data_IF_306800388315
#
_entry.id   IF_306800388315
#
_cell.length_a   1.000
_cell.length_b   1.000
_cell.length_c   1.000
_cell.angle_alpha   90.00
_cell.angle_beta   90.00
_cell.angle_gamma   90.00
#
_symmetry.space_group_name_H-M   'P 1'
#
loop_
_entity.id
_entity.type
_entity.pdbx_description
1 polymer ?
#
# COMPACT_ATOMS: atom_id res chain seq x y z
N UNK A 1 -8.64 2.06 0.72
CA UNK A 1 -8.23 2.08 -0.49
C UNK A 1 -8.83 0.75 -0.89
N UNK A 2 -8.98 0.98 -3.00
CA UNK A 2 -9.42 -0.22 -3.08
C UNK A 2 -8.30 -1.05 -3.80
N UNK A 3 -8.29 -2.10 -3.63
CA UNK A 3 -6.63 -3.06 -4.22
C UNK A 3 -6.88 -3.12 -5.41
N UNK A 4 -6.33 -2.61 -6.36
CA UNK A 4 -6.30 -2.48 -7.82
C UNK A 4 -5.68 -3.50 -8.94
N UNK A 5 -3.81 -3.79 -8.03
CA UNK A 5 -3.20 -4.41 -8.95
C UNK A 5 -2.17 -5.15 -8.33
N UNK A 6 -1.69 -5.90 -8.26
CA UNK A 6 0.02 -6.43 -7.92
C UNK A 6 1.18 -5.17 -8.19
N UNK A 7 1.62 -4.91 -6.77
CA UNK A 7 2.65 -4.20 -6.55
C UNK A 7 3.74 -4.90 -7.07
N UNK A 8 4.77 -3.87 -6.65
CA UNK A 8 6.55 -4.70 -7.80
C UNK A 8 6.71 -5.68 -6.89
N UNK A 9 6.84 -5.59 -5.59
CA UNK A 9 7.32 -6.57 -4.54
C UNK A 9 6.29 -7.89 -4.28
N UNK A 10 7.11 -8.93 -4.33
CA UNK A 10 6.03 -10.19 -3.88
C UNK A 10 5.00 -10.11 -2.99
N UNK A 11 3.38 -10.28 -2.99
CA UNK A 11 2.76 -9.67 -2.25
C UNK A 11 2.03 -8.67 -1.88
N UNK A 12 2.63 -7.24 -2.78
CA UNK A 12 2.30 -6.11 -2.39
C UNK A 12 0.73 -5.43 -3.01
N UNK A 13 -0.01 -5.19 -2.97
CA UNK A 13 -0.96 -4.48 -3.91
C UNK A 13 -1.28 -3.09 -3.63
N UNK A 14 -1.37 -2.79 -4.85
CA UNK A 14 -1.51 -0.92 -5.14
C UNK A 14 -2.86 -0.57 -5.20
N UNK A 15 -3.07 0.78 -4.46
CA UNK A 15 -4.25 1.56 -5.18
C UNK A 15 -3.83 2.76 -4.86
N UNK A 16 -4.80 3.63 -5.28
CA UNK A 16 -4.48 5.10 -4.83
C UNK A 16 -5.84 5.72 -4.18
N UNK A 17 -5.17 6.79 -3.76
CA UNK A 17 -6.59 7.77 -2.76
C UNK A 17 -7.20 8.90 -4.01
N UNK A 18 -8.33 9.43 -3.83
CA UNK A 18 -8.79 9.70 -4.59
C UNK A 18 -7.93 11.26 -5.51
N UNK A 19 -7.22 11.89 -4.59
CA UNK A 19 -5.84 12.92 -5.15
C UNK A 19 -5.23 12.20 -6.12
N UNK A 20 -5.21 10.76 -6.33
CA UNK A 20 -4.03 10.58 -7.27
C UNK A 20 -2.67 9.67 -6.69
N UNK A 21 -2.48 9.70 -5.30
CA UNK A 21 -1.58 9.56 -4.19
C UNK A 21 -1.58 8.13 -4.82
N UNK A 22 -0.47 7.56 -4.74
CA UNK A 22 -0.12 5.67 -4.83
C UNK A 22 0.11 5.69 -3.98
N UNK A 23 -0.59 3.97 -3.44
CA UNK A 23 -0.99 3.60 -2.10
C UNK A 23 -0.39 2.42 -2.23
N UNK A 24 0.54 1.73 -1.82
CA UNK A 24 1.64 0.15 -2.17
C UNK A 24 1.05 -0.25 -0.32
N UNK A 25 0.29 -1.45 -0.50
CA UNK A 25 0.16 -2.31 0.81
C UNK A 25 0.78 -3.79 0.70
N UNK A 26 1.74 -4.04 1.80
CA UNK A 26 2.26 -5.11 2.05
C UNK A 26 1.15 -6.22 2.00
N UNK A 27 1.56 -7.41 1.33
CA UNK A 27 0.44 -8.58 2.11
C UNK A 27 -0.95 -8.47 1.09
N UNK A 28 -1.06 -7.28 0.26
CA UNK A 28 -2.73 -7.19 -0.01
C UNK A 28 -2.82 -7.89 -1.55
N UNK A 29 -1.77 -8.16 -2.14
CA UNK A 29 -2.10 -8.55 -3.55
C UNK A 29 -3.19 -9.60 -3.83
N UNK A 30 -3.51 -10.64 -2.84
CA UNK A 30 -4.43 -11.40 -2.81
C UNK A 30 -6.06 -10.99 -2.47
N UNK A 31 -5.92 -9.74 -2.33
CA UNK A 31 -7.02 -8.81 -2.09
C UNK A 31 -7.46 -8.02 -3.02
N UNK A 32 -6.80 -8.13 -4.42
CA UNK A 32 -6.98 -7.20 -5.65
C UNK A 32 -8.73 -6.69 -5.89
N UNK A 33 -9.55 -6.00 -5.84
CA UNK A 33 -10.59 -6.02 -6.21
C UNK A 33 -11.57 -5.22 -4.88
N UNK A 34 -10.93 -5.32 -3.82
CA UNK A 34 -11.45 -4.97 -2.36
C UNK A 34 -11.02 -4.16 -1.91
N UNK A 35 -12.08 -3.64 -1.10
CA UNK A 35 -11.66 -2.12 -0.18
C UNK A 35 -11.10 -2.66 0.99
N UNK A 36 -10.08 -2.05 1.52
CA UNK A 36 -9.08 -2.30 2.73
C UNK A 36 -8.84 -1.63 3.39
N UNK A 37 -8.56 -0.84 4.43
CA UNK A 37 -8.19 -0.60 5.53
C UNK A 37 -6.04 -0.71 5.59
N UNK A 38 -5.84 0.25 5.49
CA UNK A 38 -4.07 0.36 5.69
C UNK A 38 -3.77 1.16 6.62
N UNK A 39 -2.50 0.70 7.33
CA UNK A 39 -2.06 1.60 8.51
C UNK A 39 -1.12 1.92 7.40
N UNK A 40 -0.69 3.12 7.66
CA UNK A 40 0.71 4.05 6.74
C UNK A 40 1.75 3.72 7.61
N UNK A 41 3.19 3.11 6.41
CA UNK A 41 4.15 3.04 7.91
C UNK A 41 5.10 4.09 6.84
N UNK A 42 5.04 4.82 5.92
CA UNK A 42 6.49 5.64 5.61
C UNK A 42 5.31 6.03 4.43
N UNK A 43 5.88 7.00 3.78
CA UNK A 43 5.56 8.13 2.29
C UNK A 43 6.81 8.66 1.48
N UNK A 44 7.17 8.51 0.31
CA UNK A 44 7.74 9.07 -0.42
C UNK A 44 7.67 10.07 -1.31
N UNK A 45 8.14 10.79 -1.40
CA UNK A 45 7.37 12.13 -2.37
C UNK A 45 8.95 12.53 -3.43
N UNK A 46 8.56 12.55 -4.68
CA UNK A 46 9.62 12.59 -5.31
C UNK A 46 8.81 13.68 -6.41
N UNK A 47 9.61 14.19 -7.65
CA UNK A 47 9.05 14.68 -9.18
C UNK A 47 7.76 14.22 -9.80
N UNK A 48 7.63 13.26 -9.15
CA UNK A 48 6.89 12.71 -10.21
C UNK A 48 5.42 12.07 -9.45
N UNK A 49 5.90 12.72 -8.01
CA UNK A 49 4.50 12.57 -7.29
C UNK A 49 4.70 12.38 -6.00
N UNK A 50 3.76 11.57 -5.27
CA UNK A 50 3.26 11.49 -3.71
C UNK A 50 2.89 9.81 -3.71
N UNK A 51 3.75 8.99 -3.09
CA UNK A 51 3.87 7.47 -2.84
C UNK A 51 3.84 7.11 -0.87
N UNK A 52 2.60 6.30 -0.76
CA UNK A 52 2.30 5.79 0.35
C UNK A 52 2.68 4.46 0.28
N UNK A 53 3.42 4.12 1.33
CA UNK A 53 3.44 2.83 1.62
C UNK A 53 3.37 2.42 3.35
N UNK A 54 2.54 1.61 3.29
CA UNK A 54 1.69 0.73 4.79
C UNK A 54 1.19 -0.47 4.32
N UNK A 55 0.45 -0.73 5.58
CA UNK A 55 0.16 -2.67 5.63
C UNK A 55 -1.46 -3.20 6.07
N UNK A 56 -1.58 -4.45 5.83
CA UNK A 56 -2.93 -3.90 6.51
C UNK A 56 -3.16 -4.19 8.01
N UNK A 57 -4.35 -3.62 9.03
CA UNK A 57 -4.17 -4.11 10.45
C UNK A 57 -4.06 -5.21 10.72
N UNK A 58 -3.23 -5.49 11.89
CA UNK A 58 -2.89 -6.81 12.60
C UNK A 58 -1.90 -7.73 11.71
N UNK A 59 -1.27 -6.79 10.75
CA UNK A 59 0.21 -7.63 10.18
C UNK A 59 1.03 -7.33 11.63
N UNK A 60 2.07 -8.34 11.59
CA UNK A 60 3.03 -8.13 12.69
C UNK A 60 4.15 -7.41 12.07
N UNK A 61 4.26 -6.12 13.13
CA UNK A 61 5.38 -5.53 12.79
C UNK A 61 6.70 -6.02 13.23
N UNK A 62 7.21 -6.23 11.73
CA UNK A 62 8.88 -6.70 11.92
C UNK A 62 9.09 -5.23 11.97
N UNK A 63 9.75 -5.41 13.43
CA UNK A 63 10.65 -4.09 13.59
C UNK A 63 11.33 -4.04 12.58
N UNK A 64 11.48 -3.04 11.75
CA UNK A 64 12.23 -2.56 11.01
C UNK A 64 13.92 -2.34 11.44
N UNK A 65 14.93 -3.82 11.67
CA UNK A 65 16.15 -3.63 12.23
C UNK A 65 17.05 -1.92 12.03
#
# INVERSE_FOLDING_TARGET
IRVIREGESFGQGVGYLDDGTMVVCEQAAVLIGKDIDVIVTSMLQNSAGRMIFGRMPGSPVVAAR
#
